data_IF_176436284770
#
_entry.id   IF_176436284770
#
_cell.length_a   1.000
_cell.length_b   1.000
_cell.length_c   1.000
_cell.angle_alpha   90.00
_cell.angle_beta   90.00
_cell.angle_gamma   90.00
#
_symmetry.space_group_name_H-M   'P 1'
#
loop_
_entity.id
_entity.type
_entity.pdbx_description
1 polymer ?
#
# COMPACT_ATOMS: atom_id res chain seq x y z
N UNK A 1 -15.10 41.50 27.29
CA UNK A 1 -15.13 40.96 28.70
C UNK A 1 -13.80 39.95 28.56
N UNK A 2 -13.21 39.98 29.88
CA UNK A 2 -12.34 39.57 30.49
C UNK A 2 -11.64 38.27 29.49
N UNK A 3 -12.56 37.20 29.24
CA UNK A 3 -12.44 36.02 28.03
C UNK A 3 -11.96 36.63 26.84
N UNK A 4 -12.49 37.54 26.68
CA UNK A 4 -12.24 37.95 25.04
C UNK A 4 -10.23 38.60 25.09
N UNK A 5 -9.76 38.64 26.18
CA UNK A 5 -8.49 39.18 26.47
C UNK A 5 -7.72 37.79 26.20
N UNK A 6 -8.04 36.52 27.07
CA UNK A 6 -7.47 35.38 27.27
C UNK A 6 -6.50 34.99 25.99
N UNK A 7 -7.08 34.53 24.74
CA UNK A 7 -6.31 34.24 23.65
C UNK A 7 -5.12 35.41 23.28
N UNK A 8 -5.89 36.77 23.27
CA UNK A 8 -4.47 37.21 22.86
C UNK A 8 -3.13 37.52 24.35
N UNK A 9 -3.67 36.63 25.37
CA UNK A 9 -2.64 37.12 26.44
C UNK A 9 -1.93 35.51 26.08
N UNK A 10 -2.43 34.56 25.77
CA UNK A 10 -1.86 33.30 25.69
C UNK A 10 -0.55 33.57 24.42
N UNK A 11 -1.11 34.23 23.49
CA UNK A 11 -0.58 34.56 21.98
C UNK A 11 0.81 35.33 22.87
N UNK A 12 0.45 36.37 22.85
CA UNK A 12 1.95 37.06 23.73
C UNK A 12 2.56 36.34 24.52
N UNK A 13 2.56 35.63 25.61
CA UNK A 13 2.92 34.89 26.30
C UNK A 13 3.86 33.81 25.43
N UNK A 14 3.31 32.79 24.46
CA UNK A 14 4.32 32.28 23.56
C UNK A 14 5.30 33.20 23.16
N UNK A 15 5.36 34.32 22.93
CA UNK A 15 6.13 35.07 21.99
C UNK A 15 7.19 35.75 23.31
N UNK A 16 6.87 36.04 24.46
CA UNK A 16 7.72 36.62 25.46
C UNK A 16 8.25 35.22 25.90
N UNK A 17 8.13 34.59 25.94
CA UNK A 17 8.90 33.00 26.50
C UNK A 17 10.14 32.89 25.12
N UNK A 18 9.99 32.87 23.86
CA UNK A 18 10.63 32.65 22.77
C UNK A 18 11.49 33.60 22.36
N UNK A 19 11.21 35.16 23.32
CA UNK A 19 11.94 36.53 22.81
C UNK A 19 13.50 36.44 22.28
N UNK A 20 14.21 35.18 23.48
CA UNK A 20 15.58 34.88 23.19
C UNK A 20 16.10 33.98 22.11
N UNK A 21 14.96 33.91 21.58
CA UNK A 21 15.69 32.80 20.00
C UNK A 21 15.00 34.05 18.93
N UNK A 22 15.52 33.38 17.38
CA UNK A 22 15.00 33.72 16.47
C UNK A 22 13.71 34.47 16.09
N UNK A 23 13.48 35.64 16.01
CA UNK A 23 11.93 36.05 15.61
C UNK A 23 12.13 36.57 14.51
N UNK A 24 11.35 36.64 13.76
CA UNK A 24 11.57 37.34 12.07
C UNK A 24 9.87 37.89 12.14
N UNK A 25 10.14 38.80 10.99
CA UNK A 25 8.62 39.49 10.31
C UNK A 25 8.84 38.44 9.09
N UNK A 26 7.11 38.18 8.82
CA UNK A 26 6.43 37.90 7.96
C UNK A 26 5.72 38.20 6.90
N UNK A 27 5.38 38.28 5.74
CA UNK A 27 4.87 38.77 5.33
C UNK A 27 4.15 37.83 3.75
N UNK A 28 2.77 37.02 3.35
CA UNK A 28 2.37 36.49 2.67
C UNK A 28 2.33 37.58 0.78
N UNK A 29 2.95 37.43 0.11
CA UNK A 29 3.04 38.84 -0.94
C UNK A 29 2.74 38.46 -2.20
N UNK A 30 1.36 38.50 -2.83
CA UNK A 30 1.24 37.79 -4.34
C UNK A 30 1.45 39.23 -5.18
N UNK A 31 2.28 38.89 -6.41
CA UNK A 31 2.22 39.75 -7.30
C UNK A 31 1.60 39.14 -8.48
N UNK A 32 0.50 40.01 -9.29
CA UNK A 32 0.38 39.85 -10.86
C UNK A 32 -0.41 40.96 -10.78
N UNK A 33 -1.01 41.06 -12.21
CA UNK A 33 -2.20 41.84 -13.07
C UNK A 33 -3.31 42.04 -11.74
N UNK A 34 -4.44 42.84 -11.63
CA UNK A 34 -5.03 43.11 -11.30
C UNK A 34 -6.08 41.50 -11.05
N UNK A 35 -6.50 41.26 -11.97
CA UNK A 35 -7.51 39.84 -11.92
C UNK A 35 -6.69 38.70 -11.24
N UNK A 36 -5.41 38.39 -11.74
CA UNK A 36 -4.62 37.48 -10.88
C UNK A 36 -4.28 37.60 -9.51
N UNK A 37 -4.33 39.00 -8.72
CA UNK A 37 -4.05 39.09 -7.63
C UNK A 37 -4.68 38.50 -7.05
N UNK A 38 -6.32 39.09 -7.42
CA UNK A 38 -7.68 39.01 -6.86
C UNK A 38 -7.88 37.20 -6.58
N UNK A 39 -7.47 36.46 -7.90
CA UNK A 39 -7.87 35.40 -7.87
C UNK A 39 -7.00 34.53 -6.73
N UNK A 40 -5.75 34.58 -7.08
CA UNK A 40 -4.51 34.10 -6.31
C UNK A 40 -4.49 34.27 -4.71
N UNK A 41 -4.90 35.51 -4.67
CA UNK A 41 -5.02 35.99 -2.91
C UNK A 41 -5.89 35.67 -2.18
N UNK A 42 -7.08 35.59 -3.32
CA UNK A 42 -8.66 34.60 -2.25
C UNK A 42 -7.96 33.27 -2.40
N UNK A 43 -7.22 32.37 -3.12
CA UNK A 43 -6.94 30.93 -3.18
C UNK A 43 -6.08 30.87 -1.78
N UNK A 44 -5.18 31.54 -1.92
CA UNK A 44 -4.55 31.48 -1.15
C UNK A 44 -4.60 31.56 0.87
N UNK A 45 -5.70 32.98 0.96
CA UNK A 45 -6.18 32.93 1.69
C UNK A 45 -7.45 31.90 2.50
N UNK A 46 -8.06 31.34 1.26
CA UNK A 46 -9.28 30.04 1.47
C UNK A 46 -8.28 28.96 2.18
N UNK A 47 -7.39 28.70 1.56
CA UNK A 47 -6.25 28.03 1.90
C UNK A 47 -5.63 28.11 3.86
N UNK A 48 -5.15 29.10 4.10
CA UNK A 48 -4.90 29.27 5.27
C UNK A 48 -5.85 29.45 6.32
N UNK A 49 -6.98 30.21 6.25
CA UNK A 49 -8.65 30.07 6.96
C UNK A 49 -8.87 28.81 6.84
N UNK A 50 -9.32 27.82 5.88
CA UNK A 50 -9.85 26.78 6.10
C UNK A 50 -9.38 25.28 7.12
N UNK A 51 -8.05 25.78 7.60
CA UNK A 51 -7.73 24.72 8.63
C UNK A 51 -7.53 24.85 9.97
N UNK A 52 -8.53 26.00 10.17
CA UNK A 52 -8.94 26.64 11.78
C UNK A 52 -10.73 26.68 11.86
N UNK A 53 -11.50 26.05 13.15
CA UNK A 53 -12.47 26.10 13.60
C UNK A 53 -12.52 27.78 14.01
N UNK A 54 -11.19 28.18 14.44
CA UNK A 54 -11.46 29.70 14.96
C UNK A 54 -11.64 30.88 14.42
N UNK A 55 -11.81 31.70 14.95
CA UNK A 55 -11.61 33.07 14.08
C UNK A 55 -10.24 33.62 14.10
N UNK A 56 -9.94 33.02 12.43
CA UNK A 56 -8.25 33.86 11.58
C UNK A 56 -8.26 35.01 11.61
N UNK A 57 -7.48 35.67 12.01
CA UNK A 57 -6.95 37.20 12.16
C UNK A 57 -6.34 37.69 11.27
N UNK A 58 -6.23 36.79 9.80
CA UNK A 58 -6.13 37.42 9.05
C UNK A 58 -6.08 38.51 7.99
N UNK A 59 -5.14 39.47 7.65
CA UNK A 59 -5.26 40.78 7.28
C UNK A 59 -5.17 40.66 5.77
N UNK A 60 -6.15 41.06 4.64
CA UNK A 60 -5.77 41.29 3.68
C UNK A 60 -5.20 42.47 3.21
N UNK A 61 -4.49 42.84 2.63
CA UNK A 61 -4.04 44.39 2.19
C UNK A 61 -3.61 44.32 0.81
N UNK A 62 -4.24 45.35 -0.02
CA UNK A 62 -4.08 45.66 -1.60
C UNK A 62 -2.88 46.80 -1.37
N UNK A 63 -1.65 46.42 -2.02
CA UNK A 63 -0.81 47.68 -2.37
C UNK A 63 -0.69 47.80 -3.55
N UNK A 64 -1.01 49.03 -3.84
CA UNK A 64 -0.67 49.29 -5.36
C UNK A 64 0.19 50.34 -5.48
N UNK A 65 0.89 50.59 -6.60
CA UNK A 65 2.21 50.98 -6.88
C UNK A 65 3.66 50.68 -6.75
N UNK A 66 3.96 49.57 -6.43
CA UNK A 66 5.15 48.95 -6.41
C UNK A 66 5.70 48.91 -7.69
N UNK A 67 6.66 49.46 -8.33
CA UNK A 67 7.10 49.38 -9.80
C UNK A 67 8.38 48.54 -9.28
N UNK A 68 8.77 47.93 -10.00
CA UNK A 68 10.47 46.92 -10.12
C UNK A 68 10.91 47.75 -11.00
N UNK A 69 12.25 48.42 -11.40
CA UNK A 69 12.45 48.81 -12.83
C UNK A 69 13.60 48.08 -12.89
N UNK A 70 14.06 47.17 -12.13
CA UNK A 70 15.01 46.60 -11.92
C UNK A 70 15.35 45.07 -11.35
N UNK A 71 16.51 43.85 -11.28
CA UNK A 71 16.60 42.87 -10.93
C UNK A 71 16.74 43.32 -8.96
N UNK A 72 17.84 44.30 -9.19
CA UNK A 72 18.39 45.32 -7.96
C UNK A 72 16.77 45.52 -6.81
N UNK A 73 16.07 46.02 -7.65
CA UNK A 73 14.58 46.32 -6.34
C UNK A 73 13.89 45.22 -5.66
N UNK A 74 14.64 43.92 -6.42
CA UNK A 74 13.49 42.68 -5.76
C UNK A 74 14.24 42.47 -4.77
N UNK A 75 15.58 42.48 -4.22
CA UNK A 75 16.43 42.30 -2.90
C UNK A 75 16.22 43.13 -1.86
N UNK A 76 15.20 44.44 -2.00
CA UNK A 76 14.83 45.73 -1.08
C UNK A 76 13.62 45.27 -1.14
N UNK A 77 12.70 44.50 -1.82
CA UNK A 77 10.96 44.30 -1.85
C UNK A 77 11.17 43.78 -0.29
N UNK A 78 11.48 42.59 0.77
CA UNK A 78 11.09 42.99 2.14
C UNK A 78 10.84 44.05 2.56
N UNK A 79 12.19 45.18 2.42
CA UNK A 79 12.20 46.21 3.07
C UNK A 79 10.85 46.89 2.89
N UNK A 80 10.61 47.39 1.94
CA UNK A 80 9.74 48.05 1.26
C UNK A 80 7.97 47.91 1.61
N UNK A 81 8.23 46.43 1.45
CA UNK A 81 6.81 45.84 1.88
C UNK A 81 6.56 46.00 3.70
N UNK A 82 7.75 46.03 4.35
CA UNK A 82 7.48 45.60 5.44
C UNK A 82 7.50 47.46 6.06
N UNK A 83 7.96 48.49 5.54
CA UNK A 83 7.64 49.97 5.51
C UNK A 83 6.54 50.00 5.28
N UNK A 84 5.59 49.89 3.97
CA UNK A 84 4.03 49.91 3.89
C UNK A 84 3.35 49.29 4.85
N UNK A 85 3.26 48.01 4.95
CA UNK A 85 2.74 47.14 5.95
C UNK A 85 2.50 48.21 7.57
N UNK A 86 3.84 48.45 7.80
CA UNK A 86 3.68 49.75 9.16
C UNK A 86 2.60 50.68 8.75
N UNK A 87 2.92 51.50 7.54
CA UNK A 87 2.11 52.31 7.29
C UNK A 87 0.64 52.29 7.25
N UNK A 88 0.09 51.18 6.77
CA UNK A 88 -1.00 51.12 6.81
C UNK A 88 -1.44 50.93 8.08
N UNK A 89 -1.08 49.91 9.08
CA UNK A 89 -1.21 49.41 10.36
C UNK A 89 -0.97 51.02 11.07
N UNK A 90 -0.28 51.71 11.04
CA UNK A 90 -0.48 53.31 11.42
C UNK A 90 -1.77 53.88 11.67
N UNK A 91 -2.48 53.66 10.63
CA UNK A 91 -3.69 54.28 10.55
C UNK A 91 -5.08 53.84 11.40
N UNK A 92 -4.71 52.60 11.86
CA UNK A 92 -5.48 52.05 13.24
C UNK A 92 -5.63 52.96 14.26
N UNK A 93 -6.42 53.85 15.01
CA UNK A 93 -6.75 54.54 16.39
C UNK A 93 -5.80 53.54 17.04
N UNK A 94 -6.23 52.38 17.33
CA UNK A 94 -5.57 51.39 18.07
C UNK A 94 -4.20 51.84 18.76
N UNK A 95 -3.53 52.27 17.56
CA UNK A 95 -1.97 52.36 17.80
C UNK A 95 -1.68 53.88 18.17
N UNK A 96 -2.25 54.77 18.49
CA UNK A 96 -1.79 56.03 19.27
C UNK A 96 -2.13 55.55 20.49
N UNK A 97 -2.73 54.88 21.19
CA UNK A 97 -2.46 54.35 22.65
C UNK A 97 -1.09 54.13 22.95
N UNK A 98 -0.85 54.71 23.77
CA UNK A 98 1.01 54.83 24.25
C UNK A 98 1.33 53.04 25.01
N UNK A 99 0.51 52.33 25.58
CA UNK A 99 0.65 51.48 25.53
C UNK A 99 0.97 50.19 24.02
N UNK A 100 -0.38 50.20 23.57
CA UNK A 100 -0.36 49.57 21.98
C UNK A 100 0.93 49.97 20.94
N UNK A 101 1.40 51.35 21.18
CA UNK A 101 2.49 51.57 19.88
C UNK A 101 3.35 50.72 20.09
N UNK A 102 3.89 50.36 21.16
CA UNK A 102 4.87 49.39 21.38
C UNK A 102 4.88 48.06 20.80
N UNK A 103 3.96 47.53 20.68
CA UNK A 103 3.37 46.03 20.40
C UNK A 103 2.90 45.82 18.76
N UNK A 104 3.05 47.22 18.14
CA UNK A 104 2.66 47.29 16.70
C UNK A 104 3.02 46.30 15.38
N UNK A 105 4.29 46.10 16.22
CA UNK A 105 4.69 45.17 15.00
C UNK A 105 4.47 43.47 15.33
N UNK A 106 4.12 43.07 16.41
CA UNK A 106 3.42 42.03 17.10
C UNK A 106 2.46 41.33 15.97
N UNK A 107 1.65 41.56 15.12
CA UNK A 107 1.12 41.27 14.44
C UNK A 107 1.51 40.46 13.51
N UNK A 108 3.10 41.05 13.10
CA UNK A 108 3.63 40.08 11.88
C UNK A 108 4.76 39.79 12.29
N UNK A 109 4.93 39.23 13.80
CA UNK A 109 6.09 38.75 14.46
C UNK A 109 5.59 36.84 13.67
N UNK A 110 6.82 35.80 13.46
CA UNK A 110 7.11 34.56 13.51
C UNK A 110 7.99 33.77 14.09
N UNK A 111 7.88 32.64 14.83
CA UNK A 111 9.44 32.25 15.43
C UNK A 111 9.81 31.35 14.78
N UNK A 112 11.17 30.68 14.85
CA UNK A 112 11.77 30.25 13.76
C UNK A 112 10.85 28.89 13.23
N UNK A 113 9.68 28.56 14.38
CA UNK A 113 9.43 27.05 13.98
C UNK A 113 8.08 26.82 13.06
N UNK A 114 7.40 28.32 13.67
CA UNK A 114 6.29 28.77 12.85
C UNK A 114 6.65 29.24 11.05
N UNK A 115 7.81 30.06 10.87
CA UNK A 115 8.71 30.20 9.66
C UNK A 115 8.37 28.81 9.19
N UNK A 116 9.27 27.93 9.52
CA UNK A 116 9.45 26.46 8.88
C UNK A 116 8.61 26.03 8.53
N UNK A 117 7.42 26.41 8.72
CA UNK A 117 6.41 25.41 7.87
C UNK A 117 6.29 25.95 6.67
N UNK A 118 6.34 27.46 6.66
CA UNK A 118 6.18 28.05 5.43
C UNK A 118 7.15 28.19 4.05
N UNK A 119 7.92 27.52 4.74
CA UNK A 119 9.52 26.59 3.75
C UNK A 119 9.80 25.28 3.56
N UNK A 120 8.82 24.38 3.69
CA UNK A 120 8.95 23.18 3.19
C UNK A 120 9.08 22.94 1.82
N UNK A 121 9.69 22.17 1.74
CA UNK A 121 9.79 21.30 0.09
C UNK A 121 8.25 21.14 -0.08
N UNK A 122 7.75 21.73 -1.37
CA UNK A 122 6.33 20.48 -1.62
C UNK A 122 6.37 19.28 -1.74
N UNK A 123 6.57 18.59 -0.84
CA UNK A 123 6.59 16.93 -0.76
C UNK A 123 5.34 16.87 -0.84
N UNK A 124 4.67 16.60 -1.84
CA UNK A 124 2.81 15.41 -1.89
C UNK A 124 3.17 15.00 -1.33
N UNK A 125 2.07 14.61 -0.63
CA UNK A 125 1.59 13.15 -0.87
C UNK A 125 0.45 12.65 -1.21
N UNK A 126 0.15 11.71 -1.26
CA UNK A 126 -1.48 11.20 -1.59
C UNK A 126 -3.10 12.05 -1.53
N UNK A 127 -2.73 12.94 -0.90
CA UNK A 127 -3.78 14.41 -1.07
C UNK A 127 -3.03 15.40 -1.18
N UNK A 128 -2.12 15.88 -1.78
CA UNK A 128 -1.45 17.08 -2.17
C UNK A 128 -0.47 16.47 -2.85
N UNK A 129 -0.91 17.44 -4.54
CA UNK A 129 -0.20 17.50 -5.27
C UNK A 129 -0.19 18.74 -5.68
N UNK A 130 1.24 19.32 -5.57
CA UNK A 130 1.91 20.69 -5.61
C UNK A 130 2.56 20.51 -7.01
N UNK A 131 1.65 19.98 -7.87
CA UNK A 131 2.07 19.85 -9.23
C UNK A 131 3.59 19.53 -9.53
N UNK A 132 4.00 18.04 -8.43
CA UNK A 132 5.08 17.29 -8.92
C UNK A 132 4.68 15.91 -8.80
N UNK A 133 4.95 14.90 -9.76
CA UNK A 133 4.50 13.86 -9.63
C UNK A 133 5.37 13.16 -8.43
N UNK A 134 4.41 12.94 -7.45
CA UNK A 134 5.01 12.17 -6.05
C UNK A 134 5.02 10.68 -6.66
N UNK A 135 5.50 9.97 -6.94
CA UNK A 135 5.92 8.39 -6.55
C UNK A 135 6.63 7.83 -4.87
N UNK A 136 5.45 8.14 -4.21
CA UNK A 136 5.51 7.91 -2.79
C UNK A 136 5.65 6.03 -2.76
N UNK A 137 6.71 5.57 -2.40
CA UNK A 137 6.59 4.38 -1.80
C UNK A 137 6.42 4.25 -0.79
N UNK A 138 5.03 4.61 -0.07
CA UNK A 138 4.67 4.71 1.59
C UNK A 138 5.39 3.73 2.61
N UNK A 139 6.81 4.29 2.88
CA UNK A 139 7.36 3.59 4.05
C UNK A 139 6.33 3.24 5.15
N UNK A 140 5.37 2.66 5.43
CA UNK A 140 5.18 2.22 6.50
C UNK A 140 6.20 1.59 7.25
N UNK A 141 6.65 1.79 8.45
CA UNK A 141 7.13 1.07 9.78
C UNK A 141 6.77 -0.14 9.64
N UNK A 142 6.94 -0.87 8.37
CA UNK A 142 5.97 -2.23 9.49
C UNK A 142 7.64 -3.41 9.96
N UNK A 143 7.29 -3.54 10.90
CA UNK A 143 7.61 -4.25 11.36
C UNK A 143 7.83 -5.43 11.20
N UNK A 144 8.97 -5.74 10.41
CA UNK A 144 9.01 -7.16 9.96
C UNK A 144 9.79 -7.94 11.08
N UNK A 145 8.96 -9.19 10.84
CA UNK A 145 9.41 -10.39 12.09
C UNK A 145 11.13 -10.53 11.82
N UNK A 146 11.34 -11.14 12.94
CA UNK A 146 12.25 -11.07 13.04
C UNK A 146 13.47 -12.43 11.77
N UNK A 147 14.11 -12.36 11.55
CA UNK A 147 14.57 -13.10 10.47
C UNK A 147 14.29 -12.90 8.91
N UNK A 148 13.08 -11.79 8.72
CA UNK A 148 12.87 -11.43 7.59
C UNK A 148 13.80 -10.75 6.72
N UNK A 149 14.60 -10.01 6.83
CA UNK A 149 15.50 -9.09 6.56
C UNK A 149 17.54 -10.02 6.83
N UNK A 150 17.52 -9.89 5.62
CA UNK A 150 19.38 -10.72 6.00
C UNK A 150 19.40 -12.24 6.65
N UNK A 151 18.09 -12.56 6.98
CA UNK A 151 17.89 -13.96 7.50
C UNK A 151 17.24 -15.19 7.42
N UNK A 152 16.26 -14.72 6.05
CA UNK A 152 15.55 -15.97 5.59
C UNK A 152 16.42 -16.91 4.67
N UNK A 153 16.00 -18.25 4.98
CA UNK A 153 16.77 -19.41 4.43
C UNK A 153 16.57 -19.24 2.48
N UNK A 154 15.24 -18.38 1.99
CA UNK A 154 14.76 -18.10 0.67
C UNK A 154 14.99 -16.44 0.68
N UNK A 155 16.00 -16.40 0.03
CA UNK A 155 16.02 -15.20 -0.58
C UNK A 155 15.17 -14.29 -1.66
N UNK A 156 13.82 -13.82 -1.52
CA UNK A 156 13.06 -13.24 -2.68
C UNK A 156 13.24 -11.93 -3.25
N UNK A 157 14.38 -11.50 -2.42
CA UNK A 157 14.55 -9.48 -2.66
C UNK A 157 15.72 -8.68 -2.29
N UNK A 158 15.48 -7.74 -2.76
CA UNK A 158 16.13 -6.71 -1.81
C UNK A 158 15.31 -5.67 -1.01
N UNK A 159 15.30 -5.26 -0.24
CA UNK A 159 14.97 -3.70 0.46
C UNK A 159 15.04 -2.88 -0.40
N UNK A 160 14.02 -1.97 -0.54
CA UNK A 160 14.39 -0.92 -1.40
C UNK A 160 14.50 0.41 -0.37
N UNK A 161 13.97 0.39 0.37
CA UNK A 161 14.69 1.14 1.78
C UNK A 161 16.26 1.17 2.27
N UNK A 162 16.89 -0.03 1.85
CA UNK A 162 18.28 -0.01 2.82
C UNK A 162 18.87 0.14 1.58
N UNK A 163 20.13 1.83 2.30
CA UNK A 163 20.80 2.27 1.12
C UNK A 163 22.01 0.74 1.63
N UNK A 164 22.12 -0.26 1.99
CA UNK A 164 23.16 -0.88 2.02
C UNK A 164 23.21 -2.56 1.53
N UNK A 165 21.84 -2.44 0.71
CA UNK A 165 21.31 -3.33 -0.14
C UNK A 165 20.60 -4.45 0.52
N UNK A 166 19.75 -4.61 2.03
CA UNK A 166 19.72 -5.43 2.60
C UNK A 166 18.68 -6.55 2.11
N UNK A 167 19.01 -7.83 1.75
CA UNK A 167 18.00 -8.45 1.76
C UNK A 167 16.71 -9.27 2.11
N UNK A 168 15.68 -9.63 1.54
CA UNK A 168 14.51 -9.93 2.00
C UNK A 168 14.03 -11.17 1.99
N UNK A 169 13.74 -12.06 2.64
CA UNK A 169 13.70 -13.80 2.25
C UNK A 169 12.46 -14.39 3.31
N UNK A 170 12.03 -15.50 3.83
CA UNK A 170 11.96 -16.20 4.72
C UNK A 170 11.98 -17.27 5.38
N UNK A 171 11.45 -17.81 6.04
CA UNK A 171 12.58 -18.95 7.07
C UNK A 171 11.30 -20.35 5.81
N UNK A 172 11.96 -21.60 5.52
CA UNK A 172 11.14 -22.81 4.95
C UNK A 172 10.23 -23.26 5.79
N UNK A 173 10.18 -22.80 6.77
CA UNK A 173 9.60 -23.65 8.42
C UNK A 173 8.18 -22.34 8.20
N UNK A 174 8.21 -21.51 7.76
CA UNK A 174 7.37 -20.41 7.27
C UNK A 174 6.21 -20.92 5.80
N UNK A 175 7.11 -21.34 5.23
CA UNK A 175 6.24 -22.05 3.95
C UNK A 175 5.39 -23.20 4.33
N UNK A 176 5.68 -24.00 5.32
CA UNK A 176 4.51 -25.09 5.96
C UNK A 176 3.23 -24.55 6.65
N UNK A 177 2.70 -22.85 6.83
CA UNK A 177 1.79 -22.28 7.00
C UNK A 177 1.11 -21.49 6.17
N UNK A 178 1.52 -22.37 5.09
CA UNK A 178 0.72 -21.70 3.82
C UNK A 178 0.98 -20.18 3.21
N UNK A 179 1.18 -20.00 1.71
CA UNK A 179 1.29 -18.42 1.39
C UNK A 179 0.47 -18.40 0.54
N UNK A 180 0.17 -17.49 0.52
CA UNK A 180 -0.72 -16.59 -0.59
C UNK A 180 -0.09 -15.38 -1.63
N UNK A 181 -0.02 -15.86 -2.79
CA UNK A 181 0.26 -15.14 -3.95
C UNK A 181 -0.65 -14.24 -4.84
N UNK A 182 -0.27 -12.81 -4.54
CA UNK A 182 -1.62 -12.29 -5.23
C UNK A 182 -0.95 -10.86 -6.02
N UNK A 183 -1.96 -10.60 -6.96
CA UNK A 183 -1.74 -9.41 -8.00
C UNK A 183 -1.97 -9.24 -9.19
N UNK A 184 -2.15 -8.02 -9.90
CA UNK A 184 -2.74 -7.92 -11.46
C UNK A 184 -2.04 -8.53 -12.19
N UNK A 185 -2.61 -9.35 -13.44
CA UNK A 185 -1.84 -9.70 -14.57
C UNK A 185 -0.67 -8.83 -14.81
N UNK A 186 0.58 -9.48 -15.16
CA UNK A 186 1.43 -9.04 -15.64
C UNK A 186 2.29 -8.87 -14.45
N UNK A 187 1.81 -8.75 -13.27
CA UNK A 187 2.67 -8.35 -11.84
C UNK A 187 3.66 -9.33 -11.37
N UNK A 188 4.20 -10.32 -12.44
CA UNK A 188 5.43 -11.29 -12.38
C UNK A 188 4.70 -12.39 -10.77
N UNK A 189 3.56 -12.63 -10.90
CA UNK A 189 2.88 -13.95 -9.78
C UNK A 189 4.02 -14.71 -10.09
N UNK A 190 3.67 -15.35 -11.53
CA UNK A 190 3.98 -16.82 -12.18
C UNK A 190 5.44 -16.81 -11.97
N UNK A 191 6.56 -15.74 -12.53
CA UNK A 191 7.75 -15.46 -12.13
C UNK A 191 8.45 -15.82 -11.16
N UNK A 192 7.67 -15.18 -9.94
CA UNK A 192 8.01 -15.30 -8.52
C UNK A 192 7.80 -16.75 -8.03
N UNK A 193 6.75 -17.50 -8.47
CA UNK A 193 6.46 -18.95 -8.14
C UNK A 193 7.33 -19.83 -8.42
N UNK A 194 7.51 -19.94 -9.46
CA UNK A 194 8.47 -20.69 -10.75
C UNK A 194 9.94 -20.17 -9.87
N UNK A 195 10.60 -18.99 -9.66
CA UNK A 195 11.90 -19.08 -8.97
C UNK A 195 12.02 -19.89 -7.83
N UNK A 196 10.86 -19.73 -7.09
CA UNK A 196 10.84 -20.33 -5.69
C UNK A 196 10.96 -21.88 -5.80
N UNK A 197 9.85 -22.38 -6.71
CA UNK A 197 10.00 -23.80 -6.76
C UNK A 197 11.11 -24.41 -7.21
N UNK A 198 11.83 -23.98 -8.37
CA UNK A 198 13.06 -24.09 -8.84
C UNK A 198 14.19 -24.25 -7.35
N UNK A 199 14.19 -22.62 -6.77
CA UNK A 199 14.94 -23.14 -5.06
C UNK A 199 14.79 -24.24 -4.44
N UNK A 200 13.23 -24.38 -3.98
CA UNK A 200 12.84 -25.10 -3.10
C UNK A 200 13.56 -26.98 -3.55
N UNK A 201 13.17 -26.83 -4.64
CA UNK A 201 14.01 -28.14 -5.38
C UNK A 201 15.42 -27.97 -5.03
N UNK A 202 16.18 -27.18 -5.75
CA UNK A 202 18.15 -27.48 -6.00
C UNK A 202 18.23 -27.51 -4.80
N UNK A 203 17.99 -26.63 -3.75
CA UNK A 203 19.12 -25.49 -2.48
C UNK A 203 18.20 -26.53 -1.75
N UNK A 204 17.66 -27.06 -1.77
CA UNK A 204 16.74 -27.31 -0.30
C UNK A 204 16.03 -29.26 -0.22
N UNK A 205 16.39 -29.48 -1.93
CA UNK A 205 15.60 -31.12 -2.07
C UNK A 205 14.08 -31.10 -1.70
N UNK A 206 13.61 -30.11 -1.75
CA UNK A 206 12.11 -30.38 -1.57
C UNK A 206 11.00 -30.76 -2.72
N UNK A 207 10.42 -31.92 -2.59
CA UNK A 207 9.25 -32.45 -3.81
C UNK A 207 8.80 -31.26 -3.90
N UNK A 208 7.82 -30.79 -5.07
CA UNK A 208 6.20 -30.36 -5.14
C UNK A 208 5.15 -30.45 -6.29
N UNK A 209 4.06 -30.53 -5.87
CA UNK A 209 3.05 -30.65 -6.72
C UNK A 209 2.73 -29.16 -7.22
N UNK A 210 2.90 -29.13 -8.73
CA UNK A 210 1.79 -27.63 -9.42
C UNK A 210 0.47 -28.70 -9.68
N UNK A 211 -0.56 -28.16 -9.29
CA UNK A 211 -1.79 -27.71 -10.28
C UNK A 211 -1.66 -25.94 -10.83
N UNK A 212 -1.88 -26.71 -12.09
CA UNK A 212 -2.20 -25.34 -13.29
C UNK A 212 -3.33 -25.58 -14.11
N UNK A 213 -4.59 -24.58 -14.26
CA UNK A 213 -5.57 -24.76 -15.19
C UNK A 213 -5.41 -24.93 -16.44
N UNK A 214 -4.80 -23.97 -16.99
CA UNK A 214 -4.66 -23.16 -18.37
C UNK A 214 -3.58 -22.69 -18.87
N UNK A 215 -2.39 -21.72 -18.54
CA UNK A 215 -1.38 -20.94 -19.09
C UNK A 215 -0.17 -21.84 -19.83
N UNK A 216 0.35 -23.07 -18.94
CA UNK A 216 0.73 -23.95 -18.91
C UNK A 216 2.06 -23.53 -18.79
N UNK A 217 2.47 -22.68 -17.91
CA UNK A 217 3.88 -21.64 -17.64
C UNK A 217 4.82 -22.28 -16.85
N UNK A 218 4.21 -23.23 -16.12
CA UNK A 218 5.29 -23.72 -14.96
C UNK A 218 5.72 -25.12 -15.48
N UNK A 219 5.67 -25.51 -16.95
CA UNK A 219 6.34 -26.36 -17.98
C UNK A 219 7.72 -25.66 -18.09
N UNK A 220 8.35 -24.34 -18.07
CA UNK A 220 8.87 -23.89 -17.86
C UNK A 220 10.29 -24.55 -17.24
N UNK A 221 10.01 -25.16 -15.99
CA UNK A 221 10.63 -25.32 -14.74
C UNK A 221 11.41 -26.78 -15.52
N UNK A 222 10.72 -27.52 -16.38
CA UNK A 222 11.90 -28.72 -16.92
C UNK A 222 13.34 -28.79 -17.27
N UNK A 223 13.24 -27.21 -18.21
CA UNK A 223 14.83 -26.99 -18.67
C UNK A 223 15.44 -26.82 -17.39
N UNK A 224 14.73 -26.72 -16.03
CA UNK A 224 16.01 -26.74 -15.11
C UNK A 224 15.88 -27.84 -13.96
N UNK A 225 14.61 -28.61 -13.81
CA UNK A 225 14.51 -29.93 -13.61
C UNK A 225 14.15 -30.78 -14.15
N UNK A 226 15.52 -31.32 -14.84
CA UNK A 226 15.28 -32.43 -15.98
C UNK A 226 14.79 -33.84 -15.53
N UNK A 227 13.93 -33.66 -14.14
CA UNK A 227 14.10 -34.83 -13.57
C UNK A 227 12.44 -34.58 -13.35
N UNK A 228 11.81 -33.60 -13.66
CA UNK A 228 10.52 -33.24 -13.17
C UNK A 228 9.32 -33.80 -14.29
N UNK A 229 8.17 -34.54 -13.71
CA UNK A 229 7.14 -35.05 -14.21
C UNK A 229 6.11 -34.17 -14.68
N UNK A 230 5.77 -33.85 -16.35
CA UNK A 230 4.55 -33.07 -16.34
C UNK A 230 3.60 -34.08 -16.50
N UNK A 231 2.25 -33.52 -16.84
CA UNK A 231 0.99 -34.03 -16.82
C UNK A 231 0.26 -33.52 -17.60
N UNK A 232 -0.40 -33.86 -18.62
CA UNK A 232 -1.68 -32.96 -19.42
C UNK A 232 -2.55 -33.79 -19.80
N UNK A 233 -3.68 -33.75 -18.55
CA UNK A 233 -5.07 -34.55 -18.85
C UNK A 233 -5.52 -33.98 -20.36
N UNK A 234 -6.75 -35.24 -20.87
CA UNK A 234 -6.41 -34.85 -22.51
C UNK A 234 -5.87 -34.96 -23.44
N UNK A 235 -4.22 -34.83 -22.94
CA UNK A 235 -3.60 -34.36 -24.40
C UNK A 235 -2.82 -35.71 -24.33
N UNK A 236 -3.19 -36.91 -24.59
CA UNK A 236 -2.60 -38.48 -24.58
C UNK A 236 -1.25 -38.58 -25.41
N UNK A 237 -1.11 -38.14 -26.65
CA UNK A 237 -0.09 -38.06 -27.12
C UNK A 237 1.06 -37.15 -26.70
N UNK A 238 1.49 -36.20 -25.77
CA UNK A 238 2.21 -35.56 -25.17
C UNK A 238 2.77 -36.14 -23.76
N UNK A 239 2.31 -36.16 -23.29
CA UNK A 239 2.19 -36.25 -21.84
C UNK A 239 0.80 -36.76 -20.72
N UNK A 240 0.11 -37.76 -21.02
CA UNK A 240 -0.76 -38.38 -20.66
C UNK A 240 -1.13 -38.37 -19.10
N UNK A 241 -2.17 -38.31 -18.37
CA UNK A 241 -2.05 -38.69 -16.87
C UNK A 241 -3.67 -39.35 -16.93
N UNK A 242 -3.22 -40.66 -17.11
CA UNK A 242 -4.38 -41.57 -16.89
C UNK A 242 -4.94 -41.95 -15.58
N UNK A 243 -5.75 -41.79 -14.71
CA UNK A 243 -5.75 -41.90 -13.32
C UNK A 243 -7.26 -42.19 -13.48
N UNK A 244 -7.45 -43.48 -12.60
CA UNK A 244 -9.04 -44.04 -12.39
C UNK A 244 -9.39 -43.09 -11.03
N UNK A 245 -9.86 -42.43 -11.07
CA UNK A 245 -10.63 -41.91 -9.54
C UNK A 245 -11.47 -43.44 -8.64
N UNK A 246 -12.01 -43.88 -9.38
CA UNK A 246 -12.71 -45.16 -9.16
C UNK A 246 -12.11 -46.53 -8.21
N UNK A 247 -10.63 -46.15 -8.35
CA UNK A 247 -9.93 -47.15 -7.78
C UNK A 247 -9.36 -46.87 -6.32
N UNK A 248 -9.80 -47.20 -5.03
CA UNK A 248 -9.17 -46.63 -4.08
C UNK A 248 -7.90 -47.03 -3.92
N UNK A 249 -6.89 -45.84 -3.54
CA UNK A 249 -5.75 -45.89 -2.85
C UNK A 249 -5.41 -47.09 -2.46
N UNK A 250 -3.81 -47.68 -2.35
CA UNK A 250 -3.65 -49.03 -1.29
C UNK A 250 -4.00 -48.42 0.39
N UNK A 251 -4.48 -49.93 0.90
CA UNK A 251 -4.43 -50.02 2.18
C UNK A 251 -5.85 -48.67 2.22
N UNK A 252 -6.83 -48.36 1.76
CA UNK A 252 -7.66 -47.70 1.58
C UNK A 252 -9.17 -48.45 1.52
N UNK A 253 -9.86 -48.67 2.61
CA UNK A 253 -11.04 -49.27 2.46
C UNK A 253 -12.00 -48.51 1.95
N UNK A 254 -12.78 -49.33 1.09
CA UNK A 254 -13.71 -48.61 -0.18
C UNK A 254 -15.37 -47.99 0.47
N UNK A 255 -15.48 -48.44 1.70
CA UNK A 255 -16.48 -47.34 2.56
C UNK A 255 -15.71 -46.30 2.65
N UNK A 256 -14.42 -45.98 3.11
CA UNK A 256 -14.12 -44.63 3.25
C UNK A 256 -13.94 -43.81 1.97
N UNK A 257 -13.32 -44.15 1.46
CA UNK A 257 -13.43 -44.23 -0.44
C UNK A 257 -14.61 -43.20 -0.71
N UNK A 258 -15.50 -44.07 -1.07
CA UNK A 258 -16.64 -43.58 -1.27
C UNK A 258 -17.20 -42.16 -1.14
N UNK A 259 -17.06 -41.82 0.45
CA UNK A 259 -17.88 -40.59 1.03
C UNK A 259 -15.91 -39.49 0.80
N UNK A 260 -14.79 -39.35 0.01
CA UNK A 260 -14.16 -38.99 -1.08
C UNK A 260 -14.36 -38.53 -1.91
N UNK A 261 -14.86 -39.43 -2.48
CA UNK A 261 -15.38 -39.73 -4.23
C UNK A 261 -16.61 -38.92 -4.00
N UNK A 262 -17.40 -38.66 -3.71
CA UNK A 262 -18.71 -37.86 -3.34
C UNK A 262 -18.09 -36.50 -3.04
N UNK A 263 -17.32 -35.89 -2.06
CA UNK A 263 -16.70 -35.10 -1.93
C UNK A 263 -15.53 -34.24 -3.00
N UNK A 264 -14.98 -34.90 -3.53
CA UNK A 264 -14.27 -34.72 -4.96
C UNK A 264 -15.49 -34.27 -5.45
N UNK A 265 -16.15 -35.16 -6.55
CA UNK A 265 -17.09 -34.49 -7.12
C UNK A 265 -17.64 -33.31 -6.91
N UNK A 266 -18.79 -33.32 -5.79
CA UNK A 266 -19.54 -32.35 -5.18
C UNK A 266 -18.31 -31.03 -5.24
N UNK A 267 -16.85 -31.02 -5.18
CA UNK A 267 -15.88 -29.64 -5.40
C UNK A 267 -15.72 -29.24 -6.89
N UNK A 268 -16.30 -30.31 -7.71
CA UNK A 268 -15.97 -30.03 -9.25
C UNK A 268 -17.82 -29.77 -10.23
N UNK A 269 -18.92 -30.28 -9.16
CA UNK A 269 -20.02 -30.01 -9.74
C UNK A 269 -20.60 -29.43 -8.64
N UNK A 270 -22.30 -28.67 -8.81
CA UNK A 270 -23.36 -28.54 -7.76
C UNK A 270 -24.35 -30.04 -7.76
N UNK A 271 -23.88 -30.67 -6.59
CA UNK A 271 -24.35 -31.86 -6.17
C UNK A 271 -25.93 -31.64 -5.00
N UNK A 272 -27.06 -30.71 -5.78
CA UNK A 272 -27.75 -30.63 -5.12
C UNK A 272 -29.14 -31.82 -4.80
N UNK A 273 -29.43 -31.76 -3.82
CA UNK A 273 -30.70 -32.99 -4.06
C UNK A 273 -31.70 -32.97 -5.00
N UNK A 274 -32.28 -34.42 -5.27
CA UNK A 274 -31.57 -35.63 -5.21
C UNK A 274 -30.70 -36.27 -5.95
N UNK A 275 -29.90 -35.68 -6.59
CA UNK A 275 -28.71 -35.94 -7.48
C UNK A 275 -28.21 -36.24 -6.51
N UNK A 276 -27.56 -35.56 -5.59
CA UNK A 276 -26.43 -36.11 -4.88
C UNK A 276 -26.93 -37.76 -4.08
N UNK A 277 -28.14 -38.02 -3.69
CA UNK A 277 -28.35 -39.05 -3.78
C UNK A 277 -28.63 -40.42 -4.77
N UNK A 278 -28.67 -39.85 -5.78
CA UNK A 278 -28.37 -40.93 -7.28
C UNK A 278 -27.30 -41.11 -7.17
N UNK A 279 -26.21 -40.16 -7.18
CA UNK A 279 -25.07 -40.34 -7.50
C UNK A 279 -24.41 -41.47 -6.08
N UNK A 280 -25.00 -41.15 -5.07
CA UNK A 280 -24.30 -42.30 -3.92
C UNK A 280 -25.10 -43.66 -4.10
N UNK A 281 -26.25 -43.83 -5.34
CA UNK A 281 -27.00 -45.15 -5.27
C UNK A 281 -25.88 -45.44 -6.69
N UNK A 282 -25.68 -44.78 -7.46
CA UNK A 282 -25.09 -45.24 -8.47
C UNK A 282 -23.45 -45.83 -8.49
N UNK A 283 -22.81 -44.90 -7.42
CA UNK A 283 -21.54 -45.35 -6.68
C UNK A 283 -21.73 -46.72 -6.47
N UNK A 284 -22.53 -46.66 -5.65
CA UNK A 284 -22.84 -48.19 -4.64
C UNK A 284 -23.02 -49.10 -5.38
N UNK A 285 -24.15 -49.00 -6.65
CA UNK A 285 -24.51 -50.42 -7.55
C UNK A 285 -23.32 -50.47 -8.42
N UNK A 286 -22.86 -49.72 -8.88
CA UNK A 286 -21.67 -49.84 -9.56
C UNK A 286 -20.21 -50.69 -8.87
N UNK A 287 -20.17 -50.81 -7.74
CA UNK A 287 -18.77 -51.11 -6.84
C UNK A 287 -19.67 -52.71 -6.91
N UNK A 288 -20.67 -52.57 -6.59
CA UNK A 288 -21.04 -53.62 -6.38
C UNK A 288 -21.32 -55.12 -7.26
N UNK A 289 -21.71 -54.59 -8.65
CA UNK A 289 -21.34 -55.52 -9.84
C UNK A 289 -20.34 -55.91 -10.21
N UNK A 290 -19.01 -54.78 -9.66
CA UNK A 290 -17.71 -55.13 -9.88
C UNK A 290 -16.92 -56.19 -8.82
N UNK A 291 -18.25 -56.33 -7.82
CA UNK A 291 -18.06 -57.20 -6.37
C UNK A 291 -16.73 -56.92 -5.76
N UNK A 292 -17.03 -55.87 -5.47
CA UNK A 292 -16.00 -55.01 -4.20
C UNK A 292 -17.34 -55.03 -2.87
N UNK A 293 -16.65 -55.42 -1.92
CA UNK A 293 -17.55 -55.33 -0.71
C UNK A 293 -16.74 -53.94 0.07
N UNK A 294 -17.31 -52.93 0.96
CA UNK A 294 -17.05 -52.05 1.69
C UNK A 294 -15.54 -52.10 2.42
N UNK A 295 -15.26 -53.22 2.77
CA UNK A 295 -14.28 -53.94 3.94
C UNK A 295 -13.18 -53.97 2.87
N UNK A 296 -13.02 -54.19 1.55
CA UNK A 296 -11.78 -54.65 0.39
C UNK A 296 -10.95 -52.78 0.55
N UNK A 297 -10.03 -53.39 -0.05
CA UNK A 297 -8.96 -52.13 -0.32
C UNK A 297 -8.84 -53.02 -1.73
N UNK A 298 -7.51 -52.56 -2.49
CA UNK A 298 -7.28 -52.48 -3.86
C UNK A 298 -6.25 -54.31 -3.46
N UNK A 299 -5.84 -54.47 -2.78
CA UNK A 299 -4.83 -55.90 -2.69
C UNK A 299 -6.12 -56.90 -2.16
N UNK A 300 -7.56 -56.73 -2.44
CA UNK A 300 -8.47 -57.84 -2.16
C UNK A 300 -9.29 -58.13 -3.42
N UNK A 301 -8.65 -57.50 -5.06
CA UNK A 301 -9.11 -58.27 -6.14
C UNK A 301 -10.13 -58.23 -6.76
N UNK A 302 -11.19 -57.00 -6.36
CA UNK A 302 -12.25 -56.27 -7.09
C UNK A 302 -11.94 -55.93 -8.18
N UNK A 303 -12.96 -56.17 -9.07
CA UNK A 303 -13.10 -56.17 -10.42
C UNK A 303 -12.40 -54.55 -10.58
N UNK A 304 -11.46 -54.27 -11.51
CA UNK A 304 -11.01 -52.60 -12.04
C UNK A 304 -12.15 -52.66 -13.10
N UNK A 305 -12.60 -51.36 -12.74
CA UNK A 305 -13.46 -50.48 -13.59
C UNK A 305 -13.00 -50.29 -15.10
N UNK A 306 -12.92 -50.63 -16.24
CA UNK A 306 -12.15 -50.37 -16.98
C UNK A 306 -13.28 -50.84 -18.07
N UNK A 307 -13.43 -49.70 -18.95
CA UNK A 307 -14.43 -49.28 -20.03
C UNK A 307 -14.03 -49.76 -21.19
N UNK A 308 -13.75 -51.11 -21.35
CA UNK A 308 -13.51 -51.54 -22.52
C UNK A 308 -14.04 -51.06 -24.29
#
# INVERSE_FOLDING_TARGET
SISAAQKPAENYKYYAELKDGPLFRYSINVFSDDVGTSNISSRVFGQLVSVTEEKNYLTQNRIDNLSFDNEQSYFLLPWLINQKLDEINSKNSIWSIGVFSKIRRFPYIVTEEEASEFFRLPIGDENVSAGLNVNESVKTAKTYADNIINGGDIKVGKLRSSSKGDTIGFNLKDLAKHMLVVGTPGSGKTTFSVGMLDRLWKEHHIPFLVIEPAKNEYRALVQSIPDLQVFTPGKNFISPFVYNPFVPPKNVKLETYKSTLKTAFAAGVSMTTPLDKIFEEAINNCYSDFRWLDTYTTDNKGKIFNIT
#
